data_IF_320500392516
#
_entry.id   IF_320500392516
#
_cell.length_a   1.000
_cell.length_b   1.000
_cell.length_c   1.000
_cell.angle_alpha   90.00
_cell.angle_beta   90.00
_cell.angle_gamma   90.00
#
_symmetry.space_group_name_H-M   'P 1'
#
loop_
_entity.id
_entity.type
_entity.pdbx_description
1 polymer ?
#
# COMPACT_ATOMS: atom_id res chain seq x y z
N UNK A 1 14.53 16.99 -14.41
CA UNK A 1 15.86 16.76 -13.68
C UNK A 1 15.40 15.94 -12.88
N UNK A 2 15.83 14.56 -12.86
CA UNK A 2 15.58 13.02 -12.25
C UNK A 2 16.39 13.27 -11.41
N UNK A 3 15.62 13.50 -9.75
CA UNK A 3 15.88 13.94 -8.93
C UNK A 3 16.88 12.15 -8.56
N UNK A 4 18.01 12.36 -8.15
CA UNK A 4 18.57 11.16 -6.94
C UNK A 4 18.33 10.29 -6.24
N UNK A 5 17.41 11.11 -5.42
CA UNK A 5 16.50 9.85 -4.52
C UNK A 5 15.06 9.13 -5.00
N UNK A 6 15.33 9.43 -6.20
CA UNK A 6 14.33 8.58 -7.10
C UNK A 6 14.98 7.91 -7.71
N UNK A 7 15.81 7.55 -8.87
CA UNK A 7 17.08 6.96 -9.27
C UNK A 7 17.31 5.48 -8.14
N UNK A 8 17.99 6.29 -6.62
CA UNK A 8 18.40 5.51 -5.69
C UNK A 8 16.88 4.12 -5.63
N UNK A 9 15.84 4.75 -5.92
CA UNK A 9 14.56 4.03 -5.36
C UNK A 9 13.94 3.18 -6.24
N UNK A 10 14.00 3.57 -7.80
CA UNK A 10 13.97 3.14 -8.58
C UNK A 10 15.09 1.25 -8.66
N UNK A 11 15.86 1.75 -8.20
CA UNK A 11 17.29 0.57 -8.69
C UNK A 11 16.81 -0.32 -7.56
N UNK A 12 16.05 -0.09 -6.51
CA UNK A 12 16.20 -0.58 -5.43
C UNK A 12 14.77 -1.86 -5.45
N UNK A 13 14.22 -1.39 -6.32
CA UNK A 13 12.57 -2.21 -6.76
C UNK A 13 13.11 -3.00 -7.94
N UNK A 14 12.58 -4.46 -7.30
CA UNK A 14 13.24 -6.09 -8.30
C UNK A 14 12.13 -5.52 -9.40
N UNK A 15 11.20 -4.82 -9.61
CA UNK A 15 11.05 -4.91 -10.93
C UNK A 15 9.88 -3.52 -11.37
N UNK A 16 9.73 -2.80 -12.57
CA UNK A 16 8.92 -1.79 -12.94
C UNK A 16 7.83 -1.50 -12.28
N UNK A 17 7.19 -2.31 -12.16
CA UNK A 17 5.92 -2.69 -12.24
C UNK A 17 5.78 -2.50 -10.54
N UNK A 18 6.55 -3.21 -9.55
CA UNK A 18 6.53 -2.49 -8.22
C UNK A 18 7.28 -1.02 -8.02
N UNK A 19 8.11 -0.71 -8.88
CA UNK A 19 8.77 0.58 -8.64
C UNK A 19 7.31 1.98 -9.07
N UNK A 20 6.14 1.57 -9.94
CA UNK A 20 5.43 2.50 -10.43
C UNK A 20 4.52 2.45 -9.67
N UNK A 21 4.12 1.01 -8.82
CA UNK A 21 3.19 0.93 -7.61
C UNK A 21 3.61 1.82 -6.34
N UNK A 22 4.93 1.46 -6.47
CA UNK A 22 5.28 2.13 -5.06
C UNK A 22 5.41 3.82 -5.00
N UNK A 23 6.16 4.14 -6.43
CA UNK A 23 5.98 5.71 -7.30
C UNK A 23 4.47 6.21 -6.36
N UNK A 24 3.69 5.38 -6.91
CA UNK A 24 2.21 6.15 -7.23
C UNK A 24 1.72 6.02 -5.44
N UNK A 25 2.01 5.52 -4.59
CA UNK A 25 1.33 5.33 -3.11
C UNK A 25 2.96 6.45 -3.09
N UNK A 26 4.05 6.08 -2.91
CA UNK A 26 4.54 7.46 -2.37
C UNK A 26 4.21 9.10 -3.13
N UNK A 27 4.06 9.41 -3.73
CA UNK A 27 3.38 10.44 -4.68
C UNK A 27 2.02 10.75 -4.24
N UNK A 28 1.28 9.76 -4.06
CA UNK A 28 0.07 10.22 -2.84
C UNK A 28 0.19 10.59 -1.95
N UNK A 29 1.12 10.29 -0.78
CA UNK A 29 1.50 10.62 0.51
C UNK A 29 1.97 12.19 0.76
N UNK A 30 3.25 12.57 -0.94
CA UNK A 30 3.41 13.84 -1.24
C UNK A 30 2.67 14.34 -1.11
N UNK A 31 1.47 14.26 -2.23
CA UNK A 31 0.44 15.60 -2.68
C UNK A 31 -0.37 15.55 -0.84
N UNK A 32 -0.43 14.86 -0.42
CA UNK A 32 -1.23 15.02 0.81
C UNK A 32 -0.54 15.66 2.12
N UNK A 33 0.55 15.21 2.27
CA UNK A 33 2.05 15.92 3.15
C UNK A 33 2.18 17.25 2.10
N UNK A 34 2.09 17.71 1.47
CA UNK A 34 2.70 19.10 0.79
C UNK A 34 3.97 19.21 0.46
N UNK A 35 4.96 17.99 0.35
CA UNK A 35 6.31 17.65 0.31
C UNK A 35 6.50 17.35 -1.27
N UNK A 36 7.73 17.61 -1.32
CA UNK A 36 8.55 16.79 -2.66
C UNK A 36 9.57 15.96 -2.06
N UNK A 37 9.79 15.03 -2.63
CA UNK A 37 11.01 13.99 -2.88
C UNK A 37 12.08 14.32 -2.07
N UNK A 38 13.03 15.32 -1.95
CA UNK A 38 13.83 15.47 -1.58
C UNK A 38 13.45 16.11 -0.25
N UNK A 39 12.73 17.33 0.25
CA UNK A 39 11.79 17.97 1.10
C UNK A 39 11.70 16.88 2.35
N UNK A 40 10.99 15.57 1.77
CA UNK A 40 10.57 15.15 3.05
C UNK A 40 11.76 13.87 3.17
N UNK A 41 13.19 13.49 2.74
CA UNK A 41 14.40 13.30 3.35
C UNK A 41 14.72 14.14 4.57
N UNK A 42 15.09 15.68 4.08
CA UNK A 42 14.98 16.43 4.78
C UNK A 42 15.00 17.06 6.32
N UNK A 43 13.46 16.59 6.20
CA UNK A 43 12.30 16.53 7.55
C UNK A 43 13.01 16.04 9.03
N UNK A 44 13.31 16.65 10.05
CA UNK A 44 13.39 16.06 11.19
C UNK A 44 12.98 14.62 11.51
N UNK A 45 13.89 13.51 11.72
CA UNK A 45 12.95 11.84 12.08
C UNK A 45 11.55 12.04 12.39
N UNK A 46 11.62 12.88 14.21
CA UNK A 46 10.26 13.24 15.10
C UNK A 46 9.44 13.40 13.75
N UNK A 47 9.63 14.35 12.97
CA UNK A 47 8.90 15.44 12.59
C UNK A 47 8.05 14.28 11.27
N UNK A 48 8.54 13.75 10.69
CA UNK A 48 8.57 12.95 9.75
C UNK A 48 7.72 10.95 10.43
N UNK A 49 8.40 11.12 11.25
CA UNK A 49 7.49 10.12 12.03
C UNK A 49 6.06 10.57 12.35
N UNK A 50 5.71 12.03 12.66
CA UNK A 50 4.26 12.44 13.54
C UNK A 50 3.64 12.37 11.82
N UNK A 51 3.74 12.98 10.54
CA UNK A 51 3.67 12.84 9.47
C UNK A 51 3.14 12.01 8.99
N UNK A 52 3.60 10.55 9.00
CA UNK A 52 3.56 9.47 9.31
C UNK A 52 2.24 8.87 10.50
N UNK A 53 2.49 8.73 11.16
CA UNK A 53 1.43 8.86 12.12
C UNK A 53 -0.19 9.86 11.55
N UNK A 54 0.20 10.95 11.28
CA UNK A 54 -0.92 11.70 10.96
C UNK A 54 -1.72 11.07 9.62
N UNK A 55 -0.57 10.85 8.70
CA UNK A 55 -1.20 10.28 7.51
C UNK A 55 -1.71 8.58 7.78
N UNK A 56 -1.60 7.77 8.60
CA UNK A 56 -1.92 6.91 8.98
C UNK A 56 -3.53 6.89 9.03
N UNK A 57 -4.02 7.83 10.31
CA UNK A 57 -4.87 8.03 10.80
C UNK A 57 -5.62 8.60 10.21
N UNK A 58 -5.48 9.49 9.00
CA UNK A 58 -6.28 9.78 7.31
C UNK A 58 -6.78 8.55 6.66
N UNK A 59 -5.79 7.36 6.58
CA UNK A 59 -5.78 6.49 5.71
C UNK A 59 -6.80 5.69 7.12
N UNK A 60 -6.97 5.76 7.73
CA UNK A 60 -8.07 5.27 8.64
C UNK A 60 -9.38 5.59 8.30
N UNK A 61 -9.67 6.50 8.10
CA UNK A 61 -10.84 7.95 8.21
C UNK A 61 -11.45 7.15 6.65
N UNK A 62 -10.79 7.28 5.83
CA UNK A 62 -10.96 6.65 4.55
C UNK A 62 -11.30 5.23 4.45
N UNK A 63 -10.68 4.19 5.29
CA UNK A 63 -11.17 2.97 5.75
C UNK A 63 -12.76 3.12 6.20
N UNK A 64 -12.87 3.85 7.16
CA UNK A 64 -14.10 3.87 7.86
C UNK A 64 -15.09 4.16 7.23
N UNK A 65 -15.33 5.02 6.17
CA UNK A 65 -16.07 5.23 5.14
C UNK A 65 -15.97 4.55 3.82
N UNK A 66 -15.71 3.40 4.08
CA UNK A 66 -15.38 2.59 3.17
C UNK A 66 -14.68 2.89 1.69
N UNK A 67 -13.82 3.86 1.76
CA UNK A 67 -13.42 4.30 0.36
C UNK A 67 -11.63 3.83 -0.11
N UNK A 68 -11.33 3.01 1.16
CA UNK A 68 -10.18 2.33 1.36
C UNK A 68 -10.45 0.71 2.04
N UNK A 69 -9.38 -0.02 1.56
CA UNK A 69 -9.48 -0.98 1.86
C UNK A 69 -8.27 -1.78 3.58
N UNK A 70 -8.67 -1.84 4.23
CA UNK A 70 -7.63 -2.05 5.59
C UNK A 70 -6.18 -2.27 5.10
N UNK A 71 -6.27 -3.94 4.77
CA UNK A 71 -5.17 -4.08 3.67
C UNK A 71 -4.22 -3.04 3.13
N UNK A 72 -4.65 -2.22 2.43
CA UNK A 72 -3.93 -1.22 1.40
C UNK A 72 -3.43 -0.14 2.38
N UNK A 73 -2.95 0.01 3.58
CA UNK A 73 -2.44 0.95 4.27
C UNK A 73 -1.07 0.33 4.40
N UNK A 74 -1.15 -1.02 5.32
CA UNK A 74 0.11 -1.62 5.13
C UNK A 74 0.85 -1.59 4.02
N UNK A 75 0.61 -1.61 2.76
CA UNK A 75 0.86 -1.89 1.18
C UNK A 75 1.81 0.10 0.84
N UNK A 76 0.53 0.67 1.21
CA UNK A 76 1.20 2.57 1.25
C UNK A 76 2.12 2.80 1.92
N UNK A 77 2.26 2.25 3.07
CA UNK A 77 3.14 2.47 4.01
C UNK A 77 4.70 1.89 3.71
N UNK A 78 4.64 0.38 3.34
CA UNK A 78 5.92 -0.27 2.72
C UNK A 78 6.71 0.20 1.45
N UNK A 79 5.62 1.22 0.61
CA UNK A 79 6.34 1.73 -0.41
C UNK A 79 7.03 3.04 0.34
N UNK A 80 6.74 3.92 1.44
CA UNK A 80 7.36 4.88 1.95
C UNK A 80 8.52 4.58 2.64
N UNK A 81 8.59 2.95 3.47
CA UNK A 81 9.52 2.92 3.94
C UNK A 81 10.35 2.37 3.37
N UNK A 82 9.86 1.91 2.00
CA UNK A 82 11.32 1.38 0.82
C UNK A 82 12.18 2.91 0.60
N UNK A 83 11.51 3.68 0.25
CA UNK A 83 11.92 4.70 0.18
C UNK A 83 12.84 5.75 0.82
N UNK A 84 12.64 5.60 1.97
CA UNK A 84 13.38 6.55 3.40
C UNK A 84 14.52 5.36 3.57
N UNK A 85 14.71 4.54 3.52
CA UNK A 85 15.63 3.24 3.73
C UNK A 85 16.43 3.38 2.57
N UNK A 86 15.97 3.30 1.49
CA UNK A 86 16.83 3.42 0.29
C UNK A 86 17.29 4.99 -0.18
N UNK A 87 17.32 6.08 0.45
CA UNK A 87 17.26 7.24 1.19
C UNK A 87 18.04 7.10 2.10
N UNK A 88 18.35 6.16 3.02
CA UNK A 88 19.52 6.09 4.51
C UNK A 88 18.50 7.10 5.30
N UNK A 89 17.57 7.56 5.35
CA UNK A 89 16.37 7.89 6.07
C UNK A 89 16.03 6.72 7.34
N UNK A 90 16.55 7.25 8.68
CA UNK A 90 16.09 6.30 9.95
C UNK A 90 14.65 7.13 10.35
N UNK A 91 13.93 6.09 10.33
CA UNK A 91 12.63 6.37 11.52
C UNK A 91 12.52 5.14 12.19
N UNK A 92 11.72 5.30 13.13
CA UNK A 92 10.85 4.24 14.07
C UNK A 92 9.92 3.98 13.61
N UNK A 93 9.86 2.60 12.66
CA UNK A 93 8.55 2.01 12.56
C UNK A 93 7.32 1.72 12.75
N UNK A 94 7.52 1.04 14.30
CA UNK A 94 7.14 0.62 15.31
C UNK A 94 5.83 1.31 15.57
N UNK A 95 6.36 2.44 15.99
CA UNK A 95 5.71 3.64 16.16
C UNK A 95 4.54 4.21 15.50
N UNK A 96 5.14 3.75 14.24
CA UNK A 96 3.68 4.14 13.16
C UNK A 96 3.02 2.93 12.73
N UNK A 97 3.58 1.63 12.89
CA UNK A 97 2.75 0.41 12.75
C UNK A 97 1.56 -0.12 13.62
N UNK A 98 2.11 0.26 14.69
CA UNK A 98 1.02 0.25 16.28
C UNK A 98 -0.33 0.87 15.86
N UNK A 99 -0.03 1.49 15.06
CA UNK A 99 -1.69 2.73 14.52
C UNK A 99 -2.46 2.11 13.65
N UNK A 100 -2.37 0.65 12.77
CA UNK A 100 -2.42 0.46 11.78
C UNK A 100 -3.80 -0.18 12.09
N UNK A 101 -4.92 -0.27 11.47
CA UNK A 101 -6.20 -1.10 11.68
C UNK A 101 -6.23 -2.51 11.52
N UNK A 102 -6.89 -3.00 12.54
CA UNK A 102 -6.57 -4.98 12.46
C UNK A 102 -7.36 -5.31 11.02
N UNK A 103 -6.39 -6.06 10.59
CA UNK A 103 -6.48 -7.21 9.35
C UNK A 103 -7.88 -7.64 9.23
N UNK A 104 -8.39 -6.71 8.20
CA UNK A 104 -9.44 -7.72 7.63
C UNK A 104 -9.24 -8.85 7.00
N UNK A 105 -9.37 -10.30 7.61
CA UNK A 105 -9.17 -11.40 6.80
C UNK A 105 -9.72 -11.53 5.45
N UNK A 106 -9.04 -11.38 5.00
CA UNK A 106 -9.92 -11.64 3.19
C UNK A 106 -10.96 -13.24 3.25
N UNK A 107 -11.78 -13.51 3.36
CA UNK A 107 -12.58 -14.80 3.36
C UNK A 107 -11.95 -15.45 2.11
N UNK A 108 -11.55 -16.60 2.51
CA UNK A 108 -11.17 -17.77 1.78
C UNK A 108 -11.82 -17.45 0.36
N UNK A 109 -11.42 -17.55 -0.45
CA UNK A 109 -11.62 -18.20 -2.05
C UNK A 109 -12.97 -18.89 -1.71
N UNK A 110 -14.13 -18.33 -2.48
CA UNK A 110 -15.25 -19.47 -2.43
C UNK A 110 -14.57 -20.57 -2.97
N UNK A 111 -14.54 -21.48 -2.42
CA UNK A 111 -14.01 -23.27 -3.38
C UNK A 111 -15.92 -23.17 -4.00
N UNK A 112 -15.56 -23.30 -5.41
CA UNK A 112 -16.94 -23.97 -5.85
C UNK A 112 -17.41 -24.78 -5.61
N UNK A 113 -18.58 -24.86 -4.71
CA UNK A 113 -19.23 -26.04 -3.85
C UNK A 113 -19.44 -27.35 -5.17
N UNK A 114 -19.39 -28.25 -4.92
CA UNK A 114 -19.82 -29.13 -5.55
C UNK A 114 -21.34 -29.32 -6.44
N UNK A 115 -22.19 -28.31 -5.58
CA UNK A 115 -24.02 -28.12 -5.89
C UNK A 115 -23.98 -27.11 -7.19
N UNK A 116 -22.67 -26.11 -7.66
CA UNK A 116 -22.97 -25.75 -9.41
C UNK A 116 -22.35 -26.56 -10.12
N UNK A 117 -21.41 -27.24 -9.72
CA UNK A 117 -20.88 -28.37 -10.72
C UNK A 117 -22.10 -29.24 -11.58
N UNK A 118 -23.45 -29.58 -10.81
CA UNK A 118 -24.24 -30.42 -11.14
C UNK A 118 -25.37 -29.70 -11.95
N UNK A 119 -24.98 -28.41 -11.80
CA UNK A 119 -26.23 -27.61 -12.73
C UNK A 119 -25.75 -27.82 -14.10
N UNK A 120 -24.37 -28.09 -14.37
CA UNK A 120 -23.63 -27.36 -15.47
C UNK A 120 -23.62 -28.83 -16.60
N UNK A 121 -24.19 -30.29 -15.81
CA UNK A 121 -23.75 -31.34 -16.81
C UNK A 121 -25.41 -31.32 -17.06
N UNK A 122 -26.51 -31.19 -16.79
CA UNK A 122 -27.76 -31.50 -17.05
C UNK A 122 -28.09 -31.07 -18.69
N UNK A 123 -27.25 -30.01 -18.67
CA UNK A 123 -27.82 -29.31 -19.92
C UNK A 123 -27.23 -30.04 -21.20
N UNK A 124 -26.61 -30.99 -21.43
CA UNK A 124 -25.46 -31.82 -22.28
C UNK A 124 -26.62 -33.01 -22.46
N UNK A 125 -27.65 -33.29 -22.47
CA UNK A 125 -28.44 -34.76 -22.57
C UNK A 125 -29.68 -34.39 -23.12
N UNK A 126 -30.14 -33.87 -23.86
CA UNK A 126 -30.55 -34.04 -25.07
C UNK A 126 -30.48 -35.22 -26.41
N UNK A 127 -31.20 -35.99 -25.87
CA UNK A 127 -31.09 -37.08 -27.61
C UNK A 127 -32.62 -36.36 -28.37
N UNK A 128 -32.01 -36.41 -29.51
CA UNK A 128 -33.03 -36.81 -30.58
C UNK A 128 -32.65 -35.84 -32.34
#
# INVERSE_FOLDING_TARGET
>A
MESRCLTIFESSCKTKATFKTFLYFLDTFLKWSKYNYESLLELESTELENRLQDYVIYLKRRVDDGELSPNTIPDILTAIFKFLKCNRKKIDRDVITQLYPDKIKMGSDRAITDDEIRQSLDFSCHPE
#
